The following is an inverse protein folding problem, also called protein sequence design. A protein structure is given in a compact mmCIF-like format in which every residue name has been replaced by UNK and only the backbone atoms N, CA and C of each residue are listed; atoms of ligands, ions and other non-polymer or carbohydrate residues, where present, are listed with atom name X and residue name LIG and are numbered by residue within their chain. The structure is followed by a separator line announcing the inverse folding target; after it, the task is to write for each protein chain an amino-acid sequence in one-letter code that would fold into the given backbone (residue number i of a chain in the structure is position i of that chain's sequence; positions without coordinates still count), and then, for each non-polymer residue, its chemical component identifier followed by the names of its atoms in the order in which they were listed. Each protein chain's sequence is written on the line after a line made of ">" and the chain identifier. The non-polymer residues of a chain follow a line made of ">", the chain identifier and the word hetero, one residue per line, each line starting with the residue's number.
data_IF_447097599497
#
_entry.id   IF_447097599497
#
_cell.length_a   1.000
_cell.length_b   1.000
_cell.length_c   1.000
_cell.angle_alpha   90.00
_cell.angle_beta   90.00
_cell.angle_gamma   90.00
#
_symmetry.space_group_name_H-M   'P 1'
#
loop_
_entity.id
_entity.type
_entity.pdbx_description
1 polymer ?
#
# COMPACT_ATOMS: atom_id res chain seq x y z
N UNK A 1 5.62 -9.19 25.32
CA UNK A 1 4.88 -7.78 26.03
C UNK A 1 3.73 -7.38 25.19
N UNK A 2 3.29 -6.37 26.07
CA UNK A 2 1.87 -6.07 25.42
C UNK A 2 1.86 -5.36 24.40
N UNK A 3 1.81 -5.33 23.35
CA UNK A 3 1.85 -3.76 23.34
C UNK A 3 1.01 -2.93 23.40
N UNK A 4 1.75 -1.46 23.48
CA UNK A 4 1.13 -0.33 24.15
C UNK A 4 -0.33 -0.16 23.46
N UNK A 5 -1.38 0.59 24.41
CA UNK A 5 -2.70 0.70 23.81
C UNK A 5 -2.52 1.80 22.78
N UNK A 6 -2.50 1.42 21.70
CA UNK A 6 -2.64 2.85 20.41
C UNK A 6 -3.66 3.80 21.00
N UNK A 7 -3.48 5.17 20.89
CA UNK A 7 -4.23 6.37 21.50
C UNK A 7 -4.65 6.91 19.91
N UNK A 8 -5.37 6.92 19.79
CA UNK A 8 -6.48 7.28 18.52
C UNK A 8 -6.07 8.87 18.82
N UNK A 9 -5.30 10.05 18.98
CA UNK A 9 -5.83 11.32 19.07
C UNK A 9 -5.86 11.78 17.53
N UNK A 10 -5.58 11.12 16.63
CA UNK A 10 -5.80 12.00 15.07
C UNK A 10 -7.08 11.30 14.63
N UNK A 11 -7.93 11.91 13.57
CA UNK A 11 -8.50 11.03 12.74
C UNK A 11 -7.71 10.14 11.95
N UNK A 12 -8.57 9.21 11.44
CA UNK A 12 -7.93 7.95 10.45
C UNK A 12 -8.18 7.34 9.69
N UNK A 13 -7.21 7.58 8.57
CA UNK A 13 -7.97 6.95 6.98
C UNK A 13 -7.38 5.94 6.62
N UNK A 14 -7.99 4.85 6.01
CA UNK A 14 -7.53 3.81 5.79
C UNK A 14 -6.96 4.47 4.40
N UNK A 15 -5.91 4.10 3.91
CA UNK A 15 -5.75 4.45 2.55
C UNK A 15 -4.60 2.96 1.90
N UNK A 16 -4.57 3.62 0.55
CA UNK A 16 -3.79 2.06 -0.11
C UNK A 16 -3.07 1.90 -1.57
N UNK A 17 -2.18 1.52 -1.75
CA UNK A 17 -1.70 1.51 -2.79
C UNK A 17 -1.81 1.10 -4.06
N UNK A 18 -2.44 1.41 -5.63
CA UNK A 18 -3.08 0.49 -6.43
C UNK A 18 -2.21 0.60 -8.01
N UNK A 19 -2.26 0.00 -9.12
CA UNK A 19 -1.70 0.58 -10.16
C UNK A 19 -1.10 -1.07 -10.65
N UNK A 20 -0.64 -1.05 -12.12
CA UNK A 20 -0.01 -2.29 -12.76
C UNK A 20 1.07 -2.36 -11.91
N UNK A 21 1.51 -3.95 -12.18
CA UNK A 21 2.88 -4.30 -11.93
C UNK A 21 3.86 -3.49 -12.25
N UNK A 22 5.31 -3.35 -11.56
CA UNK A 22 6.26 -2.94 -11.69
C UNK A 22 6.38 -1.48 -11.80
N UNK A 23 5.01 -0.83 -11.35
CA UNK A 23 4.88 0.42 -11.55
C UNK A 23 5.43 1.39 -10.49
N UNK A 24 5.87 0.42 -9.07
CA UNK A 24 6.90 1.05 -7.66
C UNK A 24 5.82 1.32 -6.71
N UNK A 25 4.56 0.50 -6.84
CA UNK A 25 3.77 0.33 -5.46
C UNK A 25 4.53 0.11 -4.35
N UNK A 26 4.70 -0.76 -3.89
CA UNK A 26 6.06 -1.15 -2.93
C UNK A 26 7.18 -0.22 -2.42
N UNK A 27 7.96 0.22 -3.46
CA UNK A 27 8.77 1.17 -3.57
C UNK A 27 8.28 2.70 -2.72
N UNK A 28 6.96 3.04 -3.12
CA UNK A 28 6.48 4.42 -2.88
C UNK A 28 6.04 3.90 -1.62
N UNK A 29 5.28 2.88 -1.47
CA UNK A 29 5.28 2.46 -0.01
C UNK A 29 6.43 2.74 1.50
N UNK A 30 7.47 2.25 0.86
CA UNK A 30 8.81 2.17 1.60
C UNK A 30 9.27 3.87 2.04
N UNK A 31 9.26 4.35 0.70
CA UNK A 31 9.31 5.73 0.65
C UNK A 31 8.57 7.11 1.33
N UNK A 32 7.29 6.44 1.66
CA UNK A 32 6.35 7.12 2.40
C UNK A 32 7.01 7.25 3.81
N UNK A 33 6.78 5.31 4.37
CA UNK A 33 7.36 5.40 6.00
C UNK A 33 8.73 6.08 6.42
N UNK A 34 9.87 5.88 4.90
CA UNK A 34 11.68 6.39 5.13
C UNK A 34 10.84 8.15 5.34
N UNK A 35 10.34 8.60 4.75
CA UNK A 35 10.43 10.40 4.70
C UNK A 35 9.31 11.06 5.98
N UNK A 36 8.68 10.00 6.42
CA UNK A 36 8.14 9.76 7.73
C UNK A 36 8.64 9.87 9.16
N UNK A 37 9.24 8.33 9.13
CA UNK A 37 9.78 8.60 9.84
C UNK A 37 11.49 8.87 10.57
N UNK A 38 11.71 10.32 9.52
CA UNK A 38 12.94 10.88 9.72
C UNK A 38 12.10 12.43 10.26
N UNK A 39 10.91 12.24 10.25
CA UNK A 39 10.17 12.96 11.23
C UNK A 39 9.56 13.08 12.63
N UNK A 40 10.22 11.30 12.62
CA UNK A 40 9.75 10.47 14.04
C UNK A 40 8.11 10.66 13.85
N UNK A 41 7.11 10.50 12.97
CA UNK A 41 5.83 10.48 12.45
C UNK A 41 5.42 8.91 11.96
N UNK A 42 6.54 8.00 11.99
CA UNK A 42 6.58 6.49 11.70
C UNK A 42 7.54 5.78 11.90
N UNK A 43 7.71 4.58 11.92
CA UNK A 43 8.24 3.84 12.25
C UNK A 43 8.97 3.18 10.80
N UNK A 44 10.09 3.13 10.33
CA UNK A 44 10.66 2.97 8.38
C UNK A 44 10.45 1.20 8.19
N UNK A 45 9.39 1.05 7.34
CA UNK A 45 9.70 -0.09 7.05
C UNK A 45 9.91 0.11 5.93
N UNK A 46 10.87 -1.03 5.66
CA UNK A 46 11.79 -1.07 4.07
C UNK A 46 11.06 -1.81 3.24
N UNK A 47 11.46 -2.12 2.01
CA UNK A 47 10.79 -2.42 0.94
C UNK A 47 10.78 -4.33 1.04
N UNK A 48 11.91 -5.11 1.84
CA UNK A 48 12.16 -6.22 2.21
C UNK A 48 11.59 -6.71 3.05
N UNK A 49 10.53 -5.41 3.91
CA UNK A 49 9.44 -6.19 5.24
C UNK A 49 8.39 -5.68 4.60
N UNK A 50 8.25 -5.28 3.81
CA UNK A 50 6.75 -5.15 2.86
C UNK A 50 6.66 -6.42 2.08
N UNK A 51 7.44 -6.99 1.29
CA UNK A 51 7.50 -8.39 0.37
C UNK A 51 8.19 -8.94 1.26
N UNK A 52 7.78 -9.21 2.30
CA UNK A 52 8.61 -10.31 2.95
C UNK A 52 8.35 -11.85 2.75
N UNK A 53 7.34 -11.96 1.74
CA UNK A 53 7.23 -13.64 1.94
C UNK A 53 7.95 -14.38 1.15
N UNK A 54 8.82 -15.19 1.17
CA UNK A 54 10.01 -15.95 0.02
C UNK A 54 9.40 -15.94 -1.41
N UNK A 55 8.04 -16.49 -1.32
CA UNK A 55 7.56 -16.59 -2.71
C UNK A 55 7.59 -14.71 -3.73
N UNK A 56 7.27 -13.85 -3.12
CA UNK A 56 7.68 -12.54 -2.98
C UNK A 56 9.10 -12.06 -3.81
N UNK A 57 10.04 -12.80 -2.43
CA UNK A 57 11.58 -12.19 -2.85
C UNK A 57 11.74 -12.86 -4.41
N UNK A 58 11.34 -13.93 -4.50
CA UNK A 58 12.21 -14.74 -5.25
C UNK A 58 11.08 -14.58 -6.84
N UNK A 59 10.47 -14.11 -6.87
CA UNK A 59 9.14 -13.80 -7.87
C UNK A 59 9.50 -12.40 -8.18
N UNK A 60 9.82 -11.14 -7.44
CA UNK A 60 9.99 -9.67 -7.72
C UNK A 60 8.78 -8.93 -7.56
N UNK A 61 7.93 -9.58 -6.91
CA UNK A 61 6.20 -9.10 -7.24
C UNK A 61 5.43 -9.48 -6.00
N UNK A 62 4.93 -8.20 -5.39
CA UNK A 62 3.80 -8.42 -4.45
C UNK A 62 2.59 -9.59 -4.57
N UNK A 63 2.35 -9.88 -3.55
CA UNK A 63 1.87 -11.44 -3.55
C UNK A 63 0.59 -11.28 -2.65
N UNK A 64 0.81 -10.86 -1.12
CA UNK A 64 0.03 -10.33 0.08
C UNK A 64 -0.26 -8.96 -0.13
N UNK A 65 -1.12 -8.73 0.75
CA UNK A 65 -1.20 -7.68 1.26
C UNK A 65 -0.69 -7.07 2.21
N UNK A 66 0.39 -6.18 2.30
CA UNK A 66 1.13 -5.50 3.29
C UNK A 66 -0.02 -4.16 3.98
N UNK A 67 0.09 -4.36 5.48
CA UNK A 67 -0.25 -3.12 6.27
C UNK A 67 1.10 -2.47 6.79
N UNK A 68 0.67 -1.41 6.52
CA UNK A 68 1.97 -0.20 7.01
C UNK A 68 1.38 0.59 7.85
N UNK A 69 1.60 1.27 9.17
CA UNK A 69 1.09 2.31 9.64
C UNK A 69 1.70 3.61 9.40
N UNK A 70 1.50 5.10 9.34
CA UNK A 70 2.27 6.25 9.60
C UNK A 70 1.12 7.23 9.44
N UNK A 71 1.93 8.21 10.51
CA UNK A 71 0.75 9.36 10.63
C UNK A 71 1.72 10.89 9.92
N UNK A 72 0.85 11.77 9.82
CA UNK A 72 1.26 13.32 9.38
C UNK A 72 0.99 13.69 10.72
N UNK A 73 1.09 15.21 10.74
CA UNK A 73 0.66 16.31 11.35
C UNK A 73 -1.00 16.51 11.86
N UNK A 74 -1.72 15.71 10.65
CA UNK A 74 -3.10 15.95 10.87
C UNK A 74 -3.63 14.63 10.83
N UNK A 75 -3.28 13.45 10.71
CA UNK A 75 -4.03 12.26 10.51
C UNK A 75 -3.21 10.96 11.20
N UNK A 76 -4.14 9.77 11.10
CA UNK A 76 -3.22 8.45 11.25
C UNK A 76 -3.81 7.92 10.19
N UNK A 77 -2.56 7.22 9.56
CA UNK A 77 -3.24 6.30 8.00
C UNK A 77 -2.51 5.31 8.01
N UNK A 78 -3.72 4.22 8.39
CA UNK A 78 -3.18 2.17 8.06
C UNK A 78 -3.11 2.62 6.42
N UNK A 79 -1.98 2.08 5.84
CA UNK A 79 -2.00 2.31 4.32
C UNK A 79 -1.60 0.49 4.25
N UNK A 80 -2.59 0.17 3.41
CA UNK A 80 -2.92 -1.22 2.64
C UNK A 80 -2.21 -0.96 1.35
N UNK A 81 -0.74 -2.06 0.93
CA UNK A 81 0.04 -2.03 -0.33
C UNK A 81 -0.58 -3.22 -1.00
N UNK A 82 -1.11 -3.02 -2.26
CA UNK A 82 -1.90 -4.07 -3.10
C UNK A 82 -1.23 -4.84 -4.55
N UNK A 83 -1.19 -5.79 -4.70
CA UNK A 83 -0.61 -6.51 -5.51
C UNK A 83 -1.21 -5.59 -6.80
N UNK A 84 0.15 -5.64 -8.01
CA UNK A 84 -0.32 -5.35 -9.28
C UNK A 84 -0.75 -6.40 -10.71
N UNK A 85 -0.47 -7.69 -10.21
CA UNK A 85 -0.59 -8.30 -10.92
C UNK A 85 -1.70 -9.33 -11.05
N UNK A 86 -2.11 -9.61 -11.82
CA UNK A 86 -3.47 -9.96 -12.85
C UNK A 86 -4.38 -11.12 -12.18
N UNK A 87 -3.04 -12.22 -11.25
CA UNK A 87 -2.91 -13.23 -11.11
C UNK A 87 -3.64 -13.05 -9.47
N UNK A 88 -3.17 -11.98 -9.05
CA UNK A 88 -2.93 -11.86 -7.90
C UNK A 88 -4.41 -10.06 -7.29
N UNK A 89 -5.25 -10.24 -8.69
CA UNK A 89 -6.13 -9.15 -8.34
C UNK A 89 -7.32 -9.79 -6.92
N UNK A 90 -7.53 -10.64 -6.62
CA UNK A 90 -8.27 -11.30 -5.64
C UNK A 90 -8.15 -10.73 -4.34
N UNK A 91 -6.74 -10.27 -3.99
CA UNK A 91 -6.40 -9.86 -2.82
C UNK A 91 -6.70 -8.35 -2.87
N UNK A 92 -6.09 -7.70 -3.91
CA UNK A 92 -6.56 -6.20 -4.52
C UNK A 92 -7.53 -5.93 -3.82
N UNK A 93 -8.91 -6.58 -4.35
CA UNK A 93 -10.54 -6.74 -4.07
C UNK A 93 -10.37 -6.68 -2.85
N UNK A 94 -9.86 -7.50 -1.87
CA UNK A 94 -10.24 -7.32 0.01
C UNK A 94 -9.95 -6.48 0.12
N UNK A 95 -8.05 -6.05 -0.31
CA UNK A 95 -7.75 -4.43 0.08
C UNK A 95 -8.79 -3.49 -0.03
N UNK A 96 -8.75 -3.53 -1.17
CA UNK A 96 -10.30 -2.29 -1.80
C UNK A 96 -10.95 -1.91 -1.31
N UNK A 97 -11.92 -3.41 -0.10
CA UNK A 97 -12.78 -2.54 0.43
C UNK A 97 -12.57 -2.22 1.93
N UNK A 98 -11.62 -2.05 1.90
CA UNK A 98 -11.35 -1.66 3.26
C UNK A 98 -10.48 -0.05 3.16
N UNK A 99 -10.45 0.23 2.00
CA UNK A 99 -9.50 2.14 1.61
C UNK A 99 -11.18 2.98 1.60
N UNK A 100 -10.54 4.42 2.47
CA UNK A 100 -11.25 5.33 2.20
C UNK A 100 -10.70 6.23 1.37
N UNK A 101 -9.76 5.71 0.68
CA UNK A 101 -8.71 6.35 -0.69
C UNK A 101 -7.66 5.70 -1.04
N UNK A 102 -7.56 5.66 -2.38
CA UNK A 102 -6.31 4.86 -3.14
C UNK A 102 -5.24 6.30 -3.32
N UNK A 103 -4.35 5.43 -3.95
CA UNK A 103 -3.03 5.78 -4.12
C UNK A 103 -2.64 5.22 -5.58
N UNK A 104 -3.40 6.09 -6.88
CA UNK A 104 -3.01 5.37 -7.82
C UNK A 104 -1.29 5.47 -8.55
N UNK A 105 -0.77 4.46 -8.51
CA UNK A 105 1.07 4.38 -9.12
C UNK A 105 0.99 4.36 -10.52
N UNK A 106 1.56 5.33 -11.15
CA UNK A 106 1.78 5.22 -12.79
C UNK A 106 3.08 5.52 -13.16
N UNK A 107 3.58 4.29 -13.87
CA UNK A 107 5.21 4.36 -13.98
C UNK A 107 4.81 5.54 -15.17
N UNK A 108 5.70 6.70 -15.71
CA UNK A 108 6.21 7.77 -15.84
C UNK A 108 6.33 6.82 -17.68
N UNK A 109 7.40 6.04 -17.61
CA UNK A 109 8.23 5.50 -18.87
C UNK A 109 6.03 4.92 -19.99
N UNK A 110 6.14 3.97 -18.66
CA UNK A 110 5.35 2.98 -19.55
C UNK A 110 3.80 3.58 -19.43
N UNK A 111 3.18 4.71 -18.45
CA UNK A 111 1.95 5.18 -18.70
C UNK A 111 1.16 4.03 -18.22
N UNK A 112 -0.46 4.40 -18.79
CA UNK A 112 -1.55 3.67 -17.89
C UNK A 112 -1.54 2.57 -18.58
N UNK A 113 -1.76 0.88 -18.07
CA UNK A 113 -2.01 -0.25 -18.43
C UNK A 113 -3.22 -0.78 -18.34
N UNK A 114 -3.36 -2.07 -18.79
CA UNK A 114 -4.56 -2.24 -18.60
C UNK A 114 -4.71 -2.59 -17.25
N UNK A 115 -4.00 -3.02 -16.29
CA UNK A 115 -4.22 -3.46 -14.54
C UNK A 115 -4.52 -1.95 -13.99
N UNK A 116 -3.90 -0.67 -14.69
CA UNK A 116 -4.37 0.15 -14.32
C UNK A 116 -5.67 0.87 -14.43
N UNK A 117 -6.56 0.62 -15.35
CA UNK A 117 -7.80 0.50 -15.73
C UNK A 117 -8.51 -0.40 -14.56
N UNK A 118 -8.41 -1.61 -15.10
CA UNK A 118 -9.16 -2.78 -13.97
C UNK A 118 -9.02 -2.13 -12.44
N UNK A 119 -7.81 -1.56 -11.95
CA UNK A 119 -7.62 -1.34 -10.58
C UNK A 119 -8.61 -0.22 -9.93
N UNK A 120 -8.58 0.88 -11.04
CA UNK A 120 -9.56 2.26 -11.11
C UNK A 120 -10.93 1.52 -11.05
N UNK A 121 -11.40 0.42 -11.75
CA UNK A 121 -12.93 -0.01 -12.04
C UNK A 121 -13.41 -0.54 -10.25
N UNK A 122 -12.35 -1.32 -10.05
CA UNK A 122 -12.41 -2.03 -9.17
C UNK A 122 -12.53 -1.17 -8.04
N UNK A 123 -11.79 -0.11 -7.43
CA UNK A 123 -11.99 0.05 -6.41
C UNK A 123 -12.64 1.51 -6.19
N UNK A 124 -13.81 1.63 -7.55
CA UNK A 124 -15.06 1.72 -7.71
C UNK A 124 -16.21 1.16 -7.14
N UNK A 125 -16.04 -0.04 -7.50
CA UNK A 125 -17.10 -1.13 -7.45
C UNK A 125 -17.26 -1.90 -6.05
N UNK A 126 -16.40 -1.42 -5.48
CA UNK A 126 -16.09 -2.35 -4.12
C UNK A 126 -16.68 -1.38 -2.94
N UNK A 127 -17.63 -0.69 -2.87
CA UNK A 127 -18.67 0.08 -1.91
C UNK A 127 -19.59 -1.24 -1.50
#
# INVERSE_FOLDING_TARGET
>A
MAKEKFVREKPHVNIGTIGHVDHGKTTLTAAITKTLSMKGLADFSAFDQIDNAPEERERGITIAIAHVEYETETRHYAHVDCPGHRDYIKNMITGAAQMDGAILVVSAPDGPMPQTREHVLLARQVE
#
